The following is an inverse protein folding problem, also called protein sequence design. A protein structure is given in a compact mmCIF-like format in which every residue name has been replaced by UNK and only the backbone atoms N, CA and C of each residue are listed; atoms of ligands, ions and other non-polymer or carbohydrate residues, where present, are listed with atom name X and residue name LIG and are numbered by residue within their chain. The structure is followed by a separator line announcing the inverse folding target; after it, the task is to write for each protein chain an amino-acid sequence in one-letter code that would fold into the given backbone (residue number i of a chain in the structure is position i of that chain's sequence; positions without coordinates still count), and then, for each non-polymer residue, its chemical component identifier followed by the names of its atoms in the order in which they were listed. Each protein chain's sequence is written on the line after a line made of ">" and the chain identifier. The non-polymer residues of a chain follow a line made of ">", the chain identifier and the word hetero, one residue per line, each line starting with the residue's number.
data_IF_752272405584
#
_entry.id   IF_752272405584
#
_cell.length_a   1.000
_cell.length_b   1.000
_cell.length_c   1.000
_cell.angle_alpha   90.00
_cell.angle_beta   90.00
_cell.angle_gamma   90.00
#
_symmetry.space_group_name_H-M   'P 1'
#
loop_
_entity.id
_entity.type
_entity.pdbx_description
1 polymer ?
#
# COMPACT_ATOMS: atom_id res chain seq x y z
N UNK A 1 40.40 24.41 1.51
CA UNK A 1 39.89 23.26 1.54
C UNK A 1 38.95 23.05 2.74
N UNK A 2 38.62 23.86 3.81
CA UNK A 2 37.84 23.91 5.30
C UNK A 2 36.19 24.34 4.40
N UNK A 3 36.24 24.94 3.75
CA UNK A 3 34.86 25.63 3.08
C UNK A 3 33.89 24.44 1.74
N UNK A 4 34.96 23.94 1.18
CA UNK A 4 34.51 22.51 0.81
C UNK A 4 33.90 21.56 1.21
N UNK A 5 34.55 21.14 2.58
CA UNK A 5 34.50 19.99 3.31
C UNK A 5 32.85 20.74 4.38
N UNK A 6 33.04 21.75 4.91
CA UNK A 6 31.89 22.61 5.46
C UNK A 6 30.56 22.50 4.76
N UNK A 7 30.75 22.47 3.55
CA UNK A 7 29.42 22.66 2.87
C UNK A 7 29.32 21.01 2.11
N UNK A 8 30.29 20.60 1.68
CA UNK A 8 30.41 19.00 0.95
C UNK A 8 29.61 18.10 1.95
N UNK A 9 30.28 17.96 3.11
CA UNK A 9 29.81 17.02 4.56
C UNK A 9 28.28 17.45 4.45
N UNK A 10 27.71 18.31 4.94
CA UNK A 10 25.34 18.16 4.97
C UNK A 10 25.18 18.27 3.97
N UNK A 11 25.77 18.66 2.83
CA UNK A 11 24.89 18.22 1.61
C UNK A 11 24.99 16.75 0.95
N UNK A 12 26.19 15.90 1.72
CA UNK A 12 26.35 14.61 1.37
C UNK A 12 25.24 14.17 2.66
N UNK A 13 24.99 14.41 3.30
CA UNK A 13 24.21 14.22 4.88
C UNK A 13 22.58 14.08 3.86
N UNK A 14 22.72 15.22 4.07
CA UNK A 14 20.84 15.34 3.17
C UNK A 14 20.61 14.83 2.20
N UNK A 15 21.64 14.00 1.21
CA UNK A 15 21.33 13.33 -0.33
C UNK A 15 20.90 11.88 0.63
N UNK A 16 21.77 11.29 1.26
CA UNK A 16 21.97 10.30 2.12
C UNK A 16 20.66 9.86 3.12
N UNK A 17 19.84 11.12 3.30
CA UNK A 17 18.67 10.81 4.07
C UNK A 17 17.47 10.74 2.91
N UNK A 18 17.40 11.68 2.22
CA UNK A 18 17.02 11.36 1.17
C UNK A 18 16.47 10.40 0.74
N UNK A 19 17.60 9.65 0.27
CA UNK A 19 17.45 8.34 -0.28
C UNK A 19 17.24 7.26 0.85
N UNK A 20 17.45 7.27 2.07
CA UNK A 20 16.98 6.49 3.46
C UNK A 20 15.69 6.97 3.09
N UNK A 21 15.09 7.67 3.05
CA UNK A 21 13.24 7.96 3.57
C UNK A 21 12.73 7.47 2.47
N UNK A 22 13.58 7.74 0.38
CA UNK A 22 12.65 7.10 -0.46
C UNK A 22 12.57 5.62 -0.16
N UNK A 23 13.69 5.56 0.32
CA UNK A 23 13.68 3.48 0.21
C UNK A 23 13.14 2.84 1.91
N UNK A 24 12.44 3.69 2.58
CA UNK A 24 11.67 3.49 3.54
C UNK A 24 9.84 3.65 3.08
N UNK A 25 9.72 4.12 2.11
CA UNK A 25 8.27 5.20 1.85
C UNK A 25 8.48 3.89 0.47
N UNK A 26 9.21 3.31 -0.28
CA UNK A 26 9.19 2.21 -1.03
C UNK A 26 8.75 0.81 -0.83
N UNK A 27 9.27 0.80 0.73
CA UNK A 27 8.96 -0.42 1.12
C UNK A 27 7.75 -0.84 1.75
N UNK A 28 7.07 0.47 2.63
CA UNK A 28 6.22 0.80 2.90
C UNK A 28 4.70 0.80 1.92
N UNK A 29 5.23 1.07 1.22
CA UNK A 29 3.89 1.56 -0.01
C UNK A 29 3.63 0.14 -0.50
N UNK A 30 2.49 -0.27 -0.81
CA UNK A 30 1.41 -1.70 -1.36
C UNK A 30 0.86 -0.92 -2.22
N UNK A 31 0.77 -1.90 -3.10
CA UNK A 31 -0.04 -1.30 -4.12
C UNK A 31 -0.91 -2.44 -4.63
N UNK A 32 -2.28 -2.12 -4.97
CA UNK A 32 -3.74 -2.61 -5.28
C UNK A 32 -3.52 -2.79 -6.61
N UNK A 33 -4.65 -4.29 -7.11
CA UNK A 33 -4.52 -4.29 -8.67
C UNK A 33 -5.43 -4.44 -8.75
N UNK A 34 -5.87 -4.08 -10.42
CA UNK A 34 -7.40 -3.94 -10.35
C UNK A 34 -8.14 -5.69 -9.61
N UNK A 35 -7.63 -6.36 -9.85
CA UNK A 35 -8.54 -7.88 -9.53
C UNK A 35 -8.24 -7.46 -8.36
N UNK A 36 -7.44 -7.53 -7.06
CA UNK A 36 -7.52 -7.35 -5.78
C UNK A 36 -7.39 -6.20 -4.77
N UNK A 37 -8.84 -6.38 -4.57
CA UNK A 37 -8.81 -5.08 -3.32
C UNK A 37 -7.88 -5.37 -2.33
N UNK A 38 -7.37 -3.90 -1.92
CA UNK A 38 -6.99 -3.69 -0.39
C UNK A 38 -7.44 -3.33 0.71
N UNK A 39 -7.94 -3.86 1.62
CA UNK A 39 -8.69 -3.61 2.52
C UNK A 39 -7.84 -3.28 3.82
N UNK A 40 -7.49 -2.62 4.22
CA UNK A 40 -6.83 -1.62 5.30
C UNK A 40 -7.83 -1.21 6.22
N UNK A 41 -6.97 -2.12 7.80
CA UNK A 41 -7.85 -1.91 8.92
C UNK A 41 -7.09 -1.24 10.11
N UNK A 42 -7.65 -0.27 11.01
CA UNK A 42 -6.47 -0.39 11.94
C UNK A 42 -6.69 0.94 12.88
N UNK A 43 -5.59 2.04 13.15
CA UNK A 43 -5.30 2.73 13.39
C UNK A 43 -5.91 4.11 12.42
N UNK A 44 -6.72 4.84 12.07
CA UNK A 44 -7.71 5.35 11.74
C UNK A 44 -9.26 5.27 10.87
N UNK A 45 -9.18 3.91 10.96
CA UNK A 45 -10.50 3.17 10.19
C UNK A 45 -9.97 2.43 9.71
N UNK A 46 -11.23 1.85 8.48
CA UNK A 46 -11.00 1.11 7.39
C UNK A 46 -11.10 1.39 6.35
N UNK A 47 -10.15 1.42 5.84
CA UNK A 47 -9.81 2.01 3.98
C UNK A 47 -9.78 0.66 3.33
N UNK A 48 -10.81 1.14 2.03
CA UNK A 48 -10.99 -0.26 0.80
C UNK A 48 -10.10 0.84 -0.21
N UNK A 49 -9.07 -0.02 -1.07
CA UNK A 49 -8.77 0.53 -1.95
C UNK A 49 -8.57 -0.49 -3.20
N UNK A 50 -9.45 -0.44 -3.98
CA UNK A 50 -9.78 -1.21 -5.04
C UNK A 50 -8.66 -0.58 -6.36
N UNK A 51 -8.54 -0.17 -6.43
CA UNK A 51 -7.05 0.22 -8.04
C UNK A 51 -6.01 2.09 -6.83
N UNK A 52 -4.84 1.76 -7.18
CA UNK A 52 -3.84 2.45 -6.93
C UNK A 52 -2.96 1.96 -5.38
N UNK A 53 -2.71 2.63 -4.54
CA UNK A 53 -1.99 1.86 -3.75
C UNK A 53 -1.99 3.18 -2.49
N UNK A 54 -1.46 2.20 -1.19
CA UNK A 54 -1.79 2.99 0.18
C UNK A 54 0.00 2.55 0.78
N UNK A 55 0.21 3.85 1.39
CA UNK A 55 0.87 3.42 2.41
C UNK A 55 0.57 2.63 3.84
N UNK A 56 1.35 1.79 4.20
CA UNK A 56 0.63 0.57 5.58
C UNK A 56 1.77 1.14 6.21
N UNK A 57 1.59 1.26 7.68
CA UNK A 57 2.66 1.00 8.51
C UNK A 57 2.00 -0.11 9.16
N UNK A 58 3.25 -1.63 8.96
CA UNK A 58 2.67 -2.41 10.03
C UNK A 58 1.96 -2.89 11.21
N UNK A 59 2.58 -2.07 11.81
CA UNK A 59 2.54 -1.82 13.73
C UNK A 59 1.24 -1.57 13.58
N UNK A 60 0.31 -0.89 13.05
CA UNK A 60 -0.67 -0.27 13.47
C UNK A 60 -2.10 -0.73 12.32
N UNK A 61 -1.49 -1.29 11.55
CA UNK A 61 -2.58 -1.30 10.14
C UNK A 61 -2.67 -3.29 10.26
N UNK A 62 -3.53 -3.55 9.52
CA UNK A 62 -3.83 -4.89 9.36
C UNK A 62 -4.10 -4.34 7.65
N UNK A 63 -3.88 -5.49 6.52
CA UNK A 63 -4.33 -6.06 5.08
C UNK A 63 -4.81 -6.82 5.01
N UNK A 64 -6.08 -7.00 4.62
CA UNK A 64 -6.82 -7.76 3.70
C UNK A 64 -6.32 -7.79 2.32
N UNK A 65 -6.28 -8.78 1.57
CA UNK A 65 -6.31 -8.83 0.14
C UNK A 65 -8.00 -9.89 -0.51
N UNK A 66 -9.16 -8.50 -0.70
CA UNK A 66 -10.09 -9.82 -1.69
C UNK A 66 -9.84 -9.06 -3.05
N UNK A 67 -10.09 -10.55 -3.54
CA UNK A 67 -10.22 -10.69 -4.95
C UNK A 67 -11.77 -10.31 -5.40
N UNK A 68 -11.81 -8.97 -6.24
CA UNK A 68 -12.77 -8.66 -7.39
C UNK A 68 -13.24 -8.96 -8.50
N UNK A 69 -12.82 -10.26 -9.11
CA UNK A 69 -13.43 -10.94 -10.04
C UNK A 69 -14.84 -11.76 -9.14
N UNK A 70 -15.90 -11.55 -10.02
CA UNK A 70 -17.01 -12.15 -10.22
C UNK A 70 -16.88 -13.64 -10.67
N UNK A 71 -17.42 -14.38 -8.91
CA UNK A 71 -17.43 -15.56 -9.39
C UNK A 71 -18.67 -15.91 -9.86
N UNK A 72 -18.81 -16.74 -10.73
CA UNK A 72 -19.98 -17.03 -11.32
C UNK A 72 -20.57 -18.57 -10.63
N UNK A 73 -22.12 -17.73 -9.90
CA UNK A 73 -22.34 -18.89 -9.10
C UNK A 73 -24.09 -19.54 -9.65
N UNK A 74 -23.39 -20.67 -10.03
CA UNK A 74 -24.37 -21.71 -10.96
C UNK A 74 -25.77 -21.52 -10.15
N UNK A 75 -26.80 -20.56 -9.99
CA UNK A 75 -27.96 -21.46 -8.98
C UNK A 75 -29.13 -21.89 -9.88
N UNK A 76 -29.57 -23.21 -9.59
CA UNK A 76 -30.14 -24.19 -9.89
C UNK A 76 -31.57 -23.58 -9.38
N UNK A 77 -32.59 -23.12 -10.35
CA UNK A 77 -34.09 -23.04 -9.77
C UNK A 77 -34.86 -24.19 -9.39
N UNK A 78 -34.51 -24.46 -8.50
CA UNK A 78 -35.40 -25.66 -7.83
C UNK A 78 -37.02 -25.45 -7.33
N UNK A 79 -37.35 -24.77 -8.01
CA UNK A 79 -38.81 -23.73 -8.34
C UNK A 79 -39.60 -23.75 -8.87
N UNK A 80 -39.85 -24.51 -9.91
CA UNK A 80 -40.91 -24.56 -10.46
C UNK A 80 -42.38 -24.68 -9.91
N UNK A 81 -42.99 -24.67 -9.57
CA UNK A 81 -44.35 -23.89 -8.62
C UNK A 81 -45.42 -24.59 -9.73
N UNK A 82 -45.89 -26.31 -9.52
CA UNK A 82 -46.95 -26.13 -10.43
C UNK A 82 -48.25 -25.47 -11.40
#
# INVERSE_FOLDING_TARGET
>A
MERLIGLGFPVAVILAGLVAVSLILARLYRRATKEIALVKTGLGGRKVVMDGGIVVLPLFHEIARVNMNTLHLPVSRTGARP
#
